data_IF_905673859550
#
_entry.id   IF_905673859550
#
_cell.length_a   1.000
_cell.length_b   1.000
_cell.length_c   1.000
_cell.angle_alpha   90.00
_cell.angle_beta   90.00
_cell.angle_gamma   90.00
#
_symmetry.space_group_name_H-M   'P 1'
#
loop_
_entity.id
_entity.type
_entity.pdbx_description
1 polymer ?
#
# COMPACT_ATOMS: atom_id res chain seq x y z
N UNK A 1 -8.69 6.19 -18.58
CA UNK A 1 -7.18 6.91 -17.46
C UNK A 1 -7.61 6.51 -15.80
N UNK A 2 -6.82 6.43 -15.19
CA UNK A 2 -6.65 6.44 -14.02
C UNK A 2 -6.77 7.71 -13.38
N UNK A 3 -7.57 7.60 -12.04
CA UNK A 3 -7.68 8.65 -11.20
C UNK A 3 -6.99 8.56 -9.71
N UNK A 4 -7.00 9.80 -8.77
CA UNK A 4 -5.93 9.63 -8.41
C UNK A 4 -6.51 10.34 -6.49
N UNK A 5 -6.70 9.62 -5.57
CA UNK A 5 -7.28 10.81 -4.60
C UNK A 5 -6.19 10.89 -3.42
N UNK A 6 -5.90 12.29 -3.47
CA UNK A 6 -5.26 12.67 -2.49
C UNK A 6 -5.47 12.47 -1.37
N UNK A 7 -4.42 12.08 -0.27
CA UNK A 7 -5.10 11.79 1.22
C UNK A 7 -4.01 12.87 1.75
N UNK A 8 -3.05 13.76 1.37
CA UNK A 8 -2.29 14.90 2.40
C UNK A 8 -1.76 15.78 0.93
N UNK A 9 -2.35 17.50 1.14
CA UNK A 9 -1.89 17.71 0.34
C UNK A 9 -0.27 18.97 1.46
N UNK A 10 0.37 19.01 0.47
CA UNK A 10 1.48 19.84 1.13
C UNK A 10 1.71 21.03 0.19
N UNK A 11 2.51 22.55 0.85
CA UNK A 11 2.27 23.66 0.05
C UNK A 11 3.43 23.59 -1.16
N UNK A 12 3.62 23.68 -1.80
CA UNK A 12 4.57 23.66 -3.55
C UNK A 12 6.05 23.88 -2.71
N UNK A 13 6.61 24.93 -1.99
CA UNK A 13 7.53 25.36 -1.77
C UNK A 13 7.74 24.08 -0.64
N UNK A 14 6.80 23.45 0.27
CA UNK A 14 7.26 22.49 1.00
C UNK A 14 7.76 21.07 0.46
N UNK A 15 7.10 20.97 -0.37
CA UNK A 15 7.15 19.66 -1.80
C UNK A 15 8.29 19.60 -2.48
N UNK A 16 8.69 20.65 -2.73
CA UNK A 16 10.08 21.27 -3.58
C UNK A 16 11.53 20.98 -2.13
N UNK A 17 11.52 21.63 -1.21
CA UNK A 17 12.56 20.99 -0.42
C UNK A 17 12.60 19.43 -0.17
N UNK A 18 10.77 19.27 0.39
CA UNK A 18 10.92 16.93 0.46
C UNK A 18 11.43 16.77 -0.78
N UNK A 19 11.44 17.14 -1.58
CA UNK A 19 12.03 16.46 -3.12
C UNK A 19 13.59 16.10 -3.36
N UNK A 20 13.90 17.72 -2.81
CA UNK A 20 15.42 17.41 -3.01
C UNK A 20 15.97 16.77 -2.04
N UNK A 21 15.14 16.60 -0.79
CA UNK A 21 16.09 15.64 0.27
C UNK A 21 16.03 14.68 -0.18
N UNK A 22 14.85 14.06 -0.91
CA UNK A 22 14.60 12.55 -1.01
C UNK A 22 15.73 12.34 -2.52
N UNK A 23 15.98 13.25 -2.86
CA UNK A 23 17.12 12.95 -4.57
C UNK A 23 18.13 12.79 -4.04
N UNK A 24 18.54 13.49 -2.93
CA UNK A 24 20.22 13.21 -2.15
C UNK A 24 20.31 12.05 -1.19
N UNK A 25 18.57 11.17 -0.72
CA UNK A 25 18.65 10.52 0.09
C UNK A 25 18.94 8.80 -0.79
N UNK A 26 17.75 9.32 -2.07
CA UNK A 26 18.11 8.04 -2.94
C UNK A 26 19.43 8.08 -3.87
N UNK A 27 20.04 9.08 -4.26
CA UNK A 27 21.49 9.64 -4.83
C UNK A 27 21.46 9.13 -6.26
N UNK A 28 20.21 9.63 -6.39
CA UNK A 28 19.72 10.54 -8.34
C UNK A 28 19.77 12.15 -8.18
N UNK A 29 20.29 12.51 -9.23
CA UNK A 29 19.82 13.87 -10.03
C UNK A 29 18.32 14.08 -10.31
N UNK A 30 17.79 13.58 -11.33
CA UNK A 30 16.65 13.13 -11.19
C UNK A 30 15.72 12.18 -11.75
N UNK A 31 14.45 12.15 -11.20
CA UNK A 31 13.63 10.76 -11.51
C UNK A 31 12.20 11.69 -12.32
N UNK A 32 12.28 12.46 -13.35
CA UNK A 32 11.50 13.35 -13.66
C UNK A 32 9.45 12.97 -13.62
N UNK A 33 9.54 11.61 -14.38
CA UNK A 33 8.21 10.87 -14.22
C UNK A 33 7.76 11.01 -12.84
N UNK A 34 8.52 10.25 -12.18
CA UNK A 34 8.14 10.54 -10.89
C UNK A 34 8.10 11.18 -9.91
N UNK A 35 8.73 12.67 -10.33
CA UNK A 35 9.08 13.48 -9.60
C UNK A 35 7.59 14.39 -9.60
N UNK A 36 7.48 14.40 -11.53
CA UNK A 36 6.16 15.07 -11.71
C UNK A 36 4.92 14.42 -10.62
N UNK A 37 4.76 13.10 -10.56
CA UNK A 37 3.88 12.32 -10.13
C UNK A 37 3.65 12.07 -9.10
N UNK A 38 4.56 12.74 -7.97
CA UNK A 38 4.90 12.86 -6.64
C UNK A 38 4.46 14.53 -6.20
N UNK A 39 4.76 15.24 -6.94
CA UNK A 39 4.41 16.23 -7.13
C UNK A 39 2.98 16.79 -6.96
N UNK A 40 2.15 16.47 -8.21
CA UNK A 40 0.64 16.08 -8.40
C UNK A 40 0.00 15.19 -7.30
N UNK A 41 0.24 14.20 -7.03
CA UNK A 41 -0.36 13.62 -6.48
C UNK A 41 0.29 12.82 -5.03
N UNK A 42 0.96 13.66 -4.39
CA UNK A 42 1.28 13.86 -2.84
C UNK A 42 0.22 12.80 -1.91
N UNK A 43 0.91 11.77 -1.62
CA UNK A 43 0.50 10.46 -0.77
C UNK A 43 -0.64 10.21 -1.33
N UNK A 44 -0.81 9.57 -2.22
CA UNK A 44 -2.78 9.18 -2.95
C UNK A 44 -3.22 7.72 -2.89
N UNK A 45 -4.28 7.79 -3.32
CA UNK A 45 -5.15 6.20 -3.72
C UNK A 45 -5.22 6.56 -4.85
N UNK A 46 -4.80 5.27 -5.52
CA UNK A 46 -5.11 4.65 -7.09
C UNK A 46 -7.16 4.34 -7.15
N UNK A 47 -8.14 4.87 -7.92
CA UNK A 47 -9.16 3.84 -8.15
C UNK A 47 -8.62 2.67 -8.84
N UNK A 48 -7.70 2.57 -9.90
CA UNK A 48 -6.99 1.32 -10.68
C UNK A 48 -6.60 1.33 -9.47
N UNK A 49 -6.17 -0.09 -8.69
CA UNK A 49 -5.25 -0.27 -7.62
C UNK A 49 -4.64 -1.74 -7.77
N UNK A 50 -5.48 -2.57 -8.74
CA UNK A 50 -4.94 -3.84 -9.00
C UNK A 50 -4.15 -4.61 -9.63
N UNK A 51 -3.30 -5.28 -9.39
CA UNK A 51 -1.89 -5.27 -10.94
C UNK A 51 -2.24 -6.77 -10.82
N UNK A 52 -2.73 -7.29 -12.17
CA UNK A 52 -2.35 -8.78 -11.95
C UNK A 52 -1.69 -9.56 -13.84
N UNK A 53 -0.59 -9.99 -13.70
CA UNK A 53 -0.28 -10.13 -15.40
C UNK A 53 0.62 -11.89 -14.83
N UNK A 54 0.87 -12.73 -15.44
CA UNK A 54 1.16 -13.80 -15.17
C UNK A 54 1.15 -14.73 -13.86
N UNK A 55 1.68 -14.96 -12.95
CA UNK A 55 1.79 -15.49 -11.54
C UNK A 55 2.20 -14.14 -10.63
N UNK A 56 2.01 -12.76 -10.75
CA UNK A 56 2.28 -11.52 -9.82
C UNK A 56 0.79 -10.70 -10.10
N UNK A 57 0.37 -11.02 -8.72
CA UNK A 57 -1.49 -10.74 -8.33
C UNK A 57 -0.88 -10.25 -7.05
N UNK A 58 -1.64 -8.70 -6.70
CA UNK A 58 -1.59 -7.41 -5.81
C UNK A 58 -2.04 -6.26 -5.84
N UNK A 59 -2.71 -6.08 -4.77
CA UNK A 59 -3.16 -4.85 -4.96
C UNK A 59 -2.60 -3.72 -3.86
N UNK A 60 -2.07 -2.19 -4.71
CA UNK A 60 -1.53 -0.86 -4.11
C UNK A 60 -3.14 -0.67 -3.34
N UNK A 61 -2.46 -0.19 -2.08
CA UNK A 61 -3.28 0.62 -1.08
C UNK A 61 -3.23 2.14 -1.11
N UNK A 62 -1.81 2.74 -1.18
CA UNK A 62 -1.91 4.00 -1.47
C UNK A 62 0.06 4.23 -1.94
N UNK A 63 0.28 5.02 -2.81
CA UNK A 63 1.38 5.65 -3.24
C UNK A 63 1.72 6.69 -2.05
N UNK A 64 3.35 6.45 -1.52
CA UNK A 64 4.02 7.07 -0.82
C UNK A 64 4.52 8.33 -1.33
N UNK A 65 4.08 9.82 -0.70
CA UNK A 65 4.30 10.74 -0.72
C UNK A 65 5.35 11.90 0.44
N UNK A 66 5.50 12.57 0.95
CA UNK A 66 5.73 12.84 2.28
C UNK A 66 4.43 13.70 2.91
N UNK A 67 4.99 13.07 4.19
CA UNK A 67 3.88 13.03 5.37
C UNK A 67 4.73 13.36 6.78
N UNK A 68 3.73 14.07 7.69
CA UNK A 68 4.11 13.88 9.20
C UNK A 68 3.75 12.59 9.63
N UNK A 69 2.73 11.36 8.85
CA UNK A 69 2.32 10.30 9.45
C UNK A 69 3.79 9.32 8.69
N UNK A 70 4.35 8.52 9.27
CA UNK A 70 5.66 7.36 9.24
C UNK A 70 4.64 6.71 8.23
N UNK A 71 3.64 5.85 8.20
CA UNK A 71 3.32 5.21 7.19
C UNK A 71 3.06 6.23 5.49
N UNK A 72 2.67 7.21 5.91
CA UNK A 72 2.55 7.76 4.22
C UNK A 72 3.80 8.40 3.89
N UNK A 73 4.97 8.39 4.98
CA UNK A 73 6.46 9.74 3.97
C UNK A 73 7.23 8.49 3.50
N UNK A 74 7.53 9.02 2.62
CA UNK A 74 8.29 8.16 1.65
C UNK A 74 9.81 7.70 2.58
N UNK A 75 10.37 9.18 2.80
CA UNK A 75 11.67 9.09 3.51
C UNK A 75 11.74 8.21 4.90
N UNK A 76 10.78 8.33 5.57
CA UNK A 76 10.90 7.52 6.65
C UNK A 76 10.93 6.01 6.15
N UNK A 77 9.75 5.55 5.09
CA UNK A 77 9.60 4.07 4.27
C UNK A 77 11.10 3.67 3.93
N UNK A 78 11.90 4.49 3.49
CA UNK A 78 13.20 4.39 2.87
C UNK A 78 13.86 3.97 3.63
N UNK A 79 14.10 4.77 4.76
CA UNK A 79 14.60 4.36 6.02
C UNK A 79 14.54 3.13 6.89
N UNK A 80 13.15 2.83 6.67
CA UNK A 80 12.71 1.48 7.49
C UNK A 80 13.16 0.11 6.95
N UNK A 81 13.46 0.15 5.45
CA UNK A 81 13.41 -0.74 4.43
C UNK A 81 15.00 -0.51 3.73
N UNK A 82 15.84 0.12 4.54
CA UNK A 82 17.29 -0.06 4.31
C UNK A 82 17.92 -1.23 4.75
N UNK A 83 18.48 -2.04 3.53
CA UNK A 83 19.62 -2.95 3.36
C UNK A 83 18.26 -4.30 3.28
N UNK A 84 17.06 -4.18 3.04
CA UNK A 84 16.10 -5.13 2.81
C UNK A 84 15.71 -5.15 1.01
N UNK A 85 15.81 -4.91 0.58
CA UNK A 85 16.03 -4.99 -0.90
C UNK A 85 17.83 -4.63 -1.76
N UNK A 86 17.79 -4.79 -3.11
CA UNK A 86 18.91 -4.19 -3.70
C UNK A 86 18.43 -2.85 -3.89
N UNK A 87 19.85 -2.47 -3.61
CA UNK A 87 20.40 -1.08 -3.39
C UNK A 87 20.14 -0.31 -4.41
N UNK A 88 19.75 -0.43 -5.77
CA UNK A 88 19.03 0.39 -6.78
C UNK A 88 17.57 0.34 -6.59
N UNK A 89 17.23 -0.07 -5.78
CA UNK A 89 15.52 -0.16 -5.81
C UNK A 89 15.33 0.43 -4.12
N UNK A 90 14.27 1.64 -4.53
CA UNK A 90 13.65 2.31 -3.41
C UNK A 90 11.82 2.22 -3.12
N UNK A 91 11.28 2.46 -2.40
CA UNK A 91 9.88 2.37 -2.37
C UNK A 91 9.34 3.45 -2.63
N UNK A 92 8.13 3.08 -3.52
CA UNK A 92 7.17 3.96 -3.97
C UNK A 92 5.51 3.76 -3.36
N UNK A 93 5.14 2.71 -2.83
CA UNK A 93 3.83 2.48 -3.00
C UNK A 93 4.10 1.44 -1.60
N UNK A 94 2.81 1.84 -0.86
CA UNK A 94 2.90 -0.37 -0.06
C UNK A 94 1.72 -0.49 -0.43
N UNK A 95 1.67 -2.03 -0.58
CA UNK A 95 0.84 -3.06 -1.23
C UNK A 95 0.37 -3.37 -0.21
N UNK A 96 -1.17 -4.28 -0.32
CA UNK A 96 -1.48 -5.40 0.74
C UNK A 96 -0.83 -6.41 1.06
N UNK A 97 -1.04 -6.60 2.26
CA UNK A 97 0.39 -8.20 2.97
C UNK A 97 1.38 -7.24 3.57
N UNK A 98 1.85 -5.79 3.40
CA UNK A 98 3.00 -5.71 3.66
C UNK A 98 4.04 -5.56 2.95
N UNK A 99 3.60 -6.17 1.39
CA UNK A 99 4.50 -5.71 0.44
C UNK A 99 4.78 -4.06 -0.03
N UNK A 100 5.75 -4.50 -1.23
CA UNK A 100 6.15 -2.60 -1.51
C UNK A 100 6.41 -2.69 -2.96
N UNK A 101 5.73 -1.79 -3.37
CA UNK A 101 6.32 -1.28 -5.22
C UNK A 101 7.35 -0.53 -5.10
N UNK A 102 8.16 -1.00 -5.69
CA UNK A 102 9.60 -0.20 -5.85
C UNK A 102 10.23 0.30 -7.05
N UNK A 103 10.83 1.38 -7.35
CA UNK A 103 11.41 1.93 -8.15
C UNK A 103 12.56 1.77 -8.65
N UNK A 104 13.33 1.21 -9.85
CA UNK A 104 14.65 1.22 -10.09
C UNK A 104 15.15 2.86 -9.95
N UNK A 105 16.52 3.24 -9.38
CA UNK A 105 17.34 4.62 -9.37
C UNK A 105 17.13 5.17 -10.76
N UNK A 106 17.95 4.27 -11.38
CA UNK A 106 18.56 4.83 -12.53
C UNK A 106 17.58 4.48 -14.25
N UNK A 107 16.31 3.58 -13.97
CA UNK A 107 15.44 3.09 -15.12
C UNK A 107 14.28 3.39 -14.91
N UNK A 108 14.18 3.74 -13.40
CA UNK A 108 12.61 4.01 -13.51
C UNK A 108 11.62 2.72 -13.43
N UNK A 109 12.37 1.58 -13.77
CA UNK A 109 11.34 0.30 -13.76
C UNK A 109 10.89 0.26 -12.37
N UNK A 110 9.54 -0.47 -12.65
CA UNK A 110 8.91 -0.50 -11.31
C UNK A 110 8.88 -2.27 -10.91
N UNK A 111 9.36 -2.33 -9.90
CA UNK A 111 9.29 -3.92 -9.16
C UNK A 111 8.10 -3.76 -7.76
N UNK A 112 7.60 -5.25 -7.88
CA UNK A 112 6.89 -6.32 -6.76
C UNK A 112 8.00 -6.92 -5.79
N UNK A 113 8.02 -6.28 -4.70
CA UNK A 113 9.07 -6.62 -3.74
C UNK A 113 8.04 -7.45 -2.54
N UNK A 114 7.95 -8.85 -2.51
CA UNK A 114 6.96 -9.52 -1.67
C UNK A 114 7.89 -9.60 -0.46
N UNK A 115 7.03 -9.42 0.76
CA UNK A 115 7.73 -9.13 1.67
C UNK A 115 8.45 -10.73 2.51
N UNK A 116 7.71 -12.26 2.27
CA UNK A 116 7.94 -12.97 2.48
C UNK A 116 9.32 -13.90 1.38
N UNK A 117 9.41 -13.58 0.34
CA UNK A 117 10.84 -13.93 -0.24
C UNK A 117 11.79 -13.34 -0.81
N UNK A 118 11.53 -11.67 -0.80
CA UNK A 118 12.40 -10.52 -1.33
C UNK A 118 13.30 -10.28 -0.08
N UNK A 119 13.20 -10.70 0.77
CA UNK A 119 13.90 -9.68 2.14
C UNK A 119 15.09 -9.87 2.20
N UNK A 120 16.04 -8.81 1.40
CA UNK A 120 17.06 -8.68 0.59
C UNK A 120 18.18 -8.85 2.14
N UNK A 121 18.96 -10.02 1.73
CA UNK A 121 20.33 -9.93 2.89
C UNK A 121 20.37 -10.83 4.22
N UNK A 122 18.95 -11.13 4.29
CA UNK A 122 18.13 -11.62 5.19
C UNK A 122 18.07 -13.33 5.28
N UNK A 123 19.13 -13.76 5.93
CA UNK A 123 19.66 -15.25 5.62
C UNK A 123 19.84 -15.68 4.45
N UNK A 124 20.97 -14.72 3.71
CA UNK A 124 21.71 -14.58 2.65
C UNK A 124 20.73 -14.54 1.64
N UNK A 125 19.84 -13.90 1.43
CA UNK A 125 18.85 -14.21 0.41
C UNK A 125 19.21 -12.78 -0.69
N UNK A 126 19.44 -13.16 -1.31
CA UNK A 126 19.89 -12.14 -3.11
C UNK A 126 18.43 -12.85 -3.77
N UNK A 127 17.03 -13.07 -3.51
CA UNK A 127 16.30 -13.04 -4.71
C UNK A 127 15.83 -11.68 -5.17
N UNK A 128 15.95 -11.50 -6.56
CA UNK A 128 15.39 -10.07 -7.25
C UNK A 128 14.04 -10.12 -7.13
N UNK A 129 13.35 -8.48 -6.35
CA UNK A 129 12.15 -8.56 -6.67
C UNK A 129 11.48 -8.41 -8.39
N UNK A 130 10.29 -8.59 -8.57
CA UNK A 130 9.87 -9.38 -9.83
C UNK A 130 9.53 -8.19 -10.59
N UNK A 131 9.84 -7.57 -11.69
CA UNK A 131 9.43 -6.46 -12.02
C UNK A 131 8.14 -6.78 -12.76
N UNK A 132 7.47 -5.60 -12.62
CA UNK A 132 5.82 -5.50 -13.09
C UNK A 132 5.42 -4.37 -13.89
N UNK A 133 6.55 -3.35 -14.45
CA UNK A 133 6.58 -1.96 -15.14
C UNK A 133 8.26 -1.66 -15.77
N UNK A 134 8.10 -1.41 -16.95
CA UNK A 134 8.79 -0.53 -17.80
C UNK A 134 9.32 1.09 -17.41
N UNK A 135 8.36 1.38 -16.36
CA UNK A 135 8.24 2.69 -16.06
C UNK A 135 7.17 2.84 -15.23
N UNK A 136 7.13 4.23 -14.59
CA UNK A 136 5.66 3.94 -13.69
C UNK A 136 4.47 4.75 -14.54
N UNK A 137 4.94 5.25 -15.87
CA UNK A 137 3.07 5.71 -16.27
C UNK A 137 2.56 4.51 -17.01
N UNK A 138 3.72 3.04 -17.85
CA UNK A 138 2.79 1.80 -18.23
C UNK A 138 2.56 0.94 -17.04
N UNK A 139 3.37 1.26 -16.05
CA UNK A 139 2.39 0.40 -14.76
C UNK A 139 1.30 1.05 -14.48
N UNK A 140 1.16 2.49 -14.35
CA UNK A 140 -0.10 2.82 -13.51
C UNK A 140 -1.60 2.28 -14.88
N UNK A 141 -0.60 2.26 -16.03
CA UNK A 141 -1.97 1.94 -16.96
C UNK A 141 -2.38 0.65 -17.44
N UNK A 142 -1.36 -0.78 -16.82
CA UNK A 142 -1.73 -1.70 -16.27
C UNK A 142 -2.78 -1.88 -15.05
N UNK A 143 -2.86 -0.68 -14.22
CA UNK A 143 -3.87 -1.14 -13.17
C UNK A 143 -5.20 -1.43 -13.49
N UNK A 144 -6.10 -1.91 -13.12
CA UNK A 144 -7.28 -2.36 -13.02
C UNK A 144 -8.18 -2.36 -11.38
N UNK A 145 -9.67 -2.36 -11.48
CA UNK A 145 -10.19 -2.77 -10.75
C UNK A 145 -9.89 -4.24 -10.07
N UNK A 146 -10.19 -4.54 -8.41
CA UNK A 146 -9.93 -5.82 -7.88
C UNK A 146 -11.16 -6.39 -8.03
N UNK A 147 -10.78 -7.62 -8.32
CA UNK A 147 -12.05 -8.34 -8.92
C UNK A 147 -13.07 -8.49 -7.63
N UNK A 148 -14.54 -7.86 -7.81
CA UNK A 148 -15.35 -8.60 -7.09
C UNK A 148 -16.03 -9.70 -6.46
N UNK A 149 -16.28 -10.19 -5.00
CA UNK A 149 -16.50 -11.64 -5.06
C UNK A 149 -17.32 -12.07 -5.93
N UNK A 150 -17.30 -13.03 -6.45
CA UNK A 150 -18.72 -13.55 -7.58
C UNK A 150 -20.01 -13.71 -6.12
N UNK A 151 -21.12 -13.74 -6.87
CA UNK A 151 -21.80 -14.00 -6.43
C UNK A 151 -22.03 -16.04 -5.47
N UNK A 152 -21.45 -16.65 -6.20
CA UNK A 152 -21.13 -18.17 -5.47
C UNK A 152 -20.06 -17.76 -4.31
N UNK A 153 -18.86 -17.25 -4.33
CA UNK A 153 -17.93 -17.02 -3.27
C UNK A 153 -18.94 -16.41 -2.10
N UNK A 154 -19.41 -15.63 -2.21
CA UNK A 154 -20.57 -14.39 -1.44
C UNK A 154 -21.16 -15.96 -0.61
N UNK A 155 -21.71 -16.57 -1.54
CA UNK A 155 -23.09 -17.64 -1.35
C UNK A 155 -22.38 -18.88 -0.35
N UNK A 156 -20.84 -18.73 -0.61
CA UNK A 156 -20.18 -20.32 -0.01
C UNK A 156 -19.84 -19.49 1.37
N UNK A 157 -19.07 -18.12 1.30
CA UNK A 157 -18.82 -17.21 2.58
C UNK A 157 -20.05 -17.63 3.42
N UNK A 158 -21.34 -16.82 2.77
CA UNK A 158 -22.90 -16.51 3.85
C UNK A 158 -22.88 -18.07 4.56
N UNK A 159 -22.99 -18.52 4.11
CA UNK A 159 -22.98 -20.48 3.91
C UNK A 159 -22.36 -21.29 5.29
N UNK A 160 -21.11 -20.83 5.06
CA UNK A 160 -19.81 -21.51 5.73
C UNK A 160 -18.86 -20.40 6.61
N UNK A 161 -18.76 -19.31 6.03
CA UNK A 161 -17.91 -18.42 6.76
C UNK A 161 -18.18 -18.02 8.31
N UNK A 162 -17.72 -17.92 8.79
CA UNK A 162 -17.12 -17.08 10.40
C UNK A 162 -16.64 -16.21 10.79
N UNK A 163 -17.32 -15.31 11.55
CA UNK A 163 -16.33 -13.97 12.18
C UNK A 163 -16.03 -14.33 13.65
N UNK A 164 -14.25 -14.27 13.37
CA UNK A 164 -14.09 -14.45 14.65
C UNK A 164 -14.04 -12.93 15.25
N UNK A 165 -14.61 -12.64 16.90
CA UNK A 165 -14.36 -11.72 17.35
C UNK A 165 -13.17 -11.86 18.52
N UNK A 166 -12.34 -10.61 18.83
CA UNK A 166 -11.29 -10.50 19.78
C UNK A 166 -12.15 -9.55 21.15
N UNK A 167 -11.58 -9.64 22.12
CA UNK A 167 -11.62 -8.47 23.17
C UNK A 167 -11.34 -7.06 22.71
N UNK A 168 -10.58 -7.00 22.03
CA UNK A 168 -10.05 -5.83 21.85
C UNK A 168 -11.01 -5.11 20.38
N UNK A 169 -11.46 -5.92 19.77
CA UNK A 169 -12.58 -5.98 18.36
C UNK A 169 -14.04 -4.93 19.09
N UNK A 170 -14.66 -6.21 20.56
CA UNK A 170 -15.16 -5.77 21.20
C UNK A 170 -14.77 -4.31 22.02
N UNK A 171 -14.09 -4.17 22.31
CA UNK A 171 -13.55 -2.16 23.01
C UNK A 171 -14.11 -1.62 21.96
N UNK A 172 -13.21 -1.60 21.10
CA UNK A 172 -13.19 -0.75 19.87
C UNK A 172 -14.81 -0.47 19.25
N UNK A 173 -15.40 -2.06 18.68
CA UNK A 173 -17.06 -1.50 18.64
C UNK A 173 -17.64 -0.60 19.26
N UNK A 174 -17.81 -0.94 20.23
CA UNK A 174 -18.46 -0.50 21.80
C UNK A 174 -17.95 0.92 21.94
N UNK A 175 -16.98 1.24 21.74
CA UNK A 175 -16.51 3.07 21.55
C UNK A 175 -16.72 3.55 20.25
N UNK A 176 -17.22 3.03 19.46
CA UNK A 176 -18.35 3.48 18.19
C UNK A 176 -19.65 3.65 18.61
N UNK A 177 -20.60 2.41 19.28
CA UNK A 177 -21.52 2.23 19.27
C UNK A 177 -21.77 3.84 20.56
N UNK A 178 -20.68 3.94 21.62
CA UNK A 178 -21.03 4.82 22.71
C UNK A 178 -21.21 6.37 21.50
N UNK A 179 -20.01 6.62 20.65
CA UNK A 179 -20.27 7.26 19.72
C UNK A 179 -21.49 7.89 19.43
N UNK A 180 -22.33 6.41 19.05
CA UNK A 180 -23.50 6.64 18.50
C UNK A 180 -24.75 6.65 19.56
N UNK A 181 -24.82 6.91 20.60
CA UNK A 181 -25.35 6.59 21.92
C UNK A 181 -25.60 5.86 22.25
N UNK A 182 -25.16 4.28 21.53
CA UNK A 182 -25.78 3.06 21.74
C UNK A 182 -24.89 2.51 23.14
N UNK A 183 -25.98 1.62 23.62
CA UNK A 183 -25.40 0.84 24.83
C UNK A 183 -24.56 -0.32 23.90
N UNK A 184 -23.58 -0.77 24.82
CA UNK A 184 -22.45 -1.77 24.44
C UNK A 184 -22.88 -2.97 24.36
N UNK A 185 -22.39 -3.75 23.75
CA UNK A 185 -22.57 -5.39 24.01
C UNK A 185 -21.96 -5.98 24.05
N UNK A 186 -21.98 -7.24 24.75
CA UNK A 186 -21.05 -8.26 25.22
C UNK A 186 -20.47 -8.69 24.17
N UNK A 187 -19.49 -9.69 24.64
CA UNK A 187 -18.62 -10.74 23.39
C UNK A 187 -20.08 -11.30 22.88
N UNK A 188 -20.27 -12.00 23.62
CA UNK A 188 -21.18 -13.22 23.23
C UNK A 188 -22.51 -12.44 21.97
N UNK A 189 -22.65 -11.26 22.61
CA UNK A 189 -23.73 -10.77 22.00
C UNK A 189 -23.68 -9.84 20.39
N UNK A 190 -22.16 -9.50 20.57
CA UNK A 190 -21.35 -9.59 19.08
C UNK A 190 -21.23 -10.60 18.71
N UNK A 191 -21.06 -11.68 18.98
CA UNK A 191 -20.36 -13.46 18.39
C UNK A 191 -21.93 -13.48 17.98
N UNK A 192 -23.13 -13.25 18.44
CA UNK A 192 -24.52 -13.85 17.99
C UNK A 192 -24.47 -12.97 16.86
N UNK A 193 -24.36 -11.56 17.14
CA UNK A 193 -24.95 -10.28 16.02
C UNK A 193 -23.92 -11.15 14.76
N UNK A 194 -22.63 -11.80 14.78
CA UNK A 194 -22.17 -11.12 13.56
C UNK A 194 -22.11 -12.93 13.07
N UNK A 195 -22.38 -13.54 13.46
CA UNK A 195 -22.37 -15.07 13.34
C UNK A 195 -24.33 -16.00 13.37
N UNK A 196 -24.98 -15.24 13.93
CA UNK A 196 -26.49 -15.72 14.01
C UNK A 196 -26.49 -15.66 11.88
N UNK A 197 -26.64 -17.07 11.67
CA UNK A 197 -27.25 -17.89 10.21
C UNK A 197 -28.75 -18.44 11.16
#
# INVERSE_FOLDING_TARGET
MNTFRILESLPSNVMMEKMSELKRIIGVDSLFVFEEFILTNNVCMSRLNHYKKKSVEFSIDYFLGFSSKKNYDIIHTIGVYEGRMPDELFPIAIVDGGDLLCMHKNTGCIYYWFHEEDDWGLEGNQKYPAQVGTDLNSFIDNLTTSPQPTQEEIRQVMKHGSVTITPKAVELKNNQRKAEGLPPLSFEEWDKLLNNR
#
